data_IF_482646409524
#
_entry.id   IF_482646409524
#
_cell.length_a   1.000
_cell.length_b   1.000
_cell.length_c   1.000
_cell.angle_alpha   90.00
_cell.angle_beta   90.00
_cell.angle_gamma   90.00
#
_symmetry.space_group_name_H-M   'P 1'
#
loop_
_entity.id
_entity.type
_entity.pdbx_description
1 polymer ?
#
# COMPACT_ATOMS: atom_id res chain seq x y z
N UNK A 1 -2.28 2.60 9.02
CA UNK A 1 -2.53 0.78 8.97
C UNK A 1 -3.87 1.09 8.43
N UNK A 2 -3.61 -0.20 7.14
CA UNK A 2 -4.75 -0.45 6.48
C UNK A 2 -5.02 -1.68 7.25
N UNK A 3 -6.20 -2.00 7.12
CA UNK A 3 -6.96 -3.61 7.41
C UNK A 3 -7.33 -4.39 6.50
N UNK A 4 -6.87 -5.44 6.41
CA UNK A 4 -6.96 -6.18 5.09
C UNK A 4 -7.95 -7.42 5.75
N UNK A 5 -8.77 -7.19 6.35
CA UNK A 5 -9.95 -8.07 7.00
C UNK A 5 -10.67 -7.44 5.77
N UNK A 6 -10.95 -6.13 5.38
CA UNK A 6 -12.06 -5.27 4.58
C UNK A 6 -11.55 -5.00 3.60
N UNK A 7 -11.02 -5.75 2.41
CA UNK A 7 -10.52 -5.42 1.00
C UNK A 7 -11.82 -4.42 0.39
N UNK A 8 -12.97 -4.41 0.88
CA UNK A 8 -13.90 -3.51 -0.03
C UNK A 8 -13.97 -1.44 0.58
N UNK A 9 -13.24 -1.74 1.32
CA UNK A 9 -13.22 -0.01 2.32
C UNK A 9 -11.15 0.18 2.16
N UNK A 10 -10.22 -0.64 2.34
CA UNK A 10 -8.64 -0.52 1.87
C UNK A 10 -8.39 0.24 0.93
N UNK A 11 -9.21 0.46 0.13
CA UNK A 11 -8.57 1.19 -1.07
C UNK A 11 -8.90 2.98 -0.51
N UNK A 12 -10.31 3.11 -0.51
CA UNK A 12 -10.59 4.53 0.25
C UNK A 12 -10.08 4.85 1.55
N UNK A 13 -9.80 3.74 2.29
CA UNK A 13 -8.95 3.71 3.57
C UNK A 13 -7.07 4.99 3.25
N UNK A 14 -6.80 4.04 2.30
CA UNK A 14 -5.39 4.52 1.56
C UNK A 14 -5.93 5.67 1.46
N UNK A 15 -6.82 6.14 0.25
CA UNK A 15 -6.44 7.04 -0.38
C UNK A 15 -6.92 8.63 1.07
N UNK A 16 -7.61 8.27 1.48
CA UNK A 16 -8.35 9.56 2.71
C UNK A 16 -7.05 9.66 3.73
N UNK A 17 -6.03 8.51 3.94
CA UNK A 17 -5.20 8.63 5.21
C UNK A 17 -3.89 9.32 4.55
N UNK A 18 -3.49 8.73 2.58
CA UNK A 18 -2.10 9.91 2.63
C UNK A 18 -2.76 11.34 2.13
N UNK A 19 -3.76 11.42 1.32
CA UNK A 19 -4.33 12.88 1.61
C UNK A 19 -4.62 13.72 2.86
N UNK A 20 -4.79 13.24 3.86
CA UNK A 20 -4.61 13.44 5.20
C UNK A 20 -3.20 13.84 5.70
N UNK A 21 -2.76 13.08 5.43
CA UNK A 21 -0.98 13.22 5.30
C UNK A 21 -0.50 14.27 4.91
N UNK A 22 -0.63 14.39 3.66
CA UNK A 22 0.43 15.40 2.85
C UNK A 22 -0.62 16.93 2.95
N UNK A 23 -2.14 16.74 3.11
CA UNK A 23 -2.53 17.95 3.97
C UNK A 23 -1.84 18.78 5.17
N UNK A 24 -1.77 17.68 6.63
CA UNK A 24 -1.10 17.82 6.90
C UNK A 24 0.63 18.60 6.95
N UNK A 25 1.24 17.87 6.08
CA UNK A 25 2.65 18.15 5.51
C UNK A 25 2.63 19.60 4.54
N UNK A 26 1.58 19.71 4.39
CA UNK A 26 1.60 20.86 3.62
C UNK A 26 1.81 22.19 4.28
N UNK A 27 1.06 21.96 5.55
CA UNK A 27 0.99 22.52 6.63
C UNK A 27 1.79 23.09 7.29
N UNK A 28 3.17 22.02 7.59
CA UNK A 28 4.34 22.20 8.09
C UNK A 28 5.45 22.61 7.68
N UNK A 29 5.05 23.15 6.25
CA UNK A 29 6.53 23.74 5.79
C UNK A 29 8.03 22.76 5.95
N UNK A 30 7.89 21.46 5.81
CA UNK A 30 8.94 20.34 5.59
C UNK A 30 9.12 20.34 4.10
N UNK A 31 10.61 21.15 4.03
CA UNK A 31 11.51 21.15 2.92
C UNK A 31 11.82 19.40 2.76
N UNK A 32 11.99 19.27 1.51
CA UNK A 32 11.90 17.35 1.09
C UNK A 32 12.97 17.27 0.34
N UNK A 33 13.49 16.80 1.02
CA UNK A 33 14.75 15.52 0.66
C UNK A 33 14.08 13.62 -0.24
N UNK A 34 13.00 14.25 -0.46
CA UNK A 34 12.37 12.86 -1.02
C UNK A 34 12.66 12.65 -2.07
N UNK A 35 13.78 13.01 -2.88
CA UNK A 35 14.40 12.58 -4.13
C UNK A 35 15.83 11.93 -3.94
N UNK A 36 16.73 12.03 -2.45
CA UNK A 36 17.39 11.60 -1.87
C UNK A 36 17.27 10.37 -1.71
N UNK A 37 15.89 10.10 -0.86
CA UNK A 37 15.79 8.25 -0.04
C UNK A 37 15.51 7.36 -1.57
N UNK A 38 15.49 7.78 -2.47
CA UNK A 38 15.67 6.76 -4.14
C UNK A 38 17.10 6.63 -4.24
N UNK A 39 17.62 5.51 -4.09
CA UNK A 39 18.85 5.45 -5.09
C UNK A 39 19.16 5.70 -6.38
N UNK A 40 19.77 6.71 -6.64
CA UNK A 40 20.71 7.23 -7.97
C UNK A 40 20.22 6.17 -8.82
N UNK A 41 20.99 5.00 -8.93
CA UNK A 41 21.04 3.92 -9.97
C UNK A 41 19.39 3.09 -10.35
N UNK A 42 18.53 3.50 -9.30
CA UNK A 42 16.95 2.82 -9.23
C UNK A 42 16.11 2.86 -10.82
N UNK A 43 16.27 1.53 -11.36
CA UNK A 43 15.83 1.69 -12.48
C UNK A 43 14.27 1.94 -12.98
N UNK A 44 13.30 2.06 -11.95
CA UNK A 44 12.23 2.88 -11.64
C UNK A 44 12.08 4.30 -11.33
N UNK A 45 13.47 4.94 -11.35
CA UNK A 45 13.10 6.15 -10.74
C UNK A 45 12.55 7.32 -10.99
N UNK A 46 12.22 7.19 -12.46
CA UNK A 46 11.75 8.11 -13.08
C UNK A 46 9.92 8.11 -13.02
N UNK A 47 9.38 6.97 -12.31
CA UNK A 47 8.31 6.56 -12.77
C UNK A 47 7.78 6.52 -11.07
N UNK A 48 8.70 6.65 -9.92
CA UNK A 48 8.23 6.81 -8.68
C UNK A 48 7.92 8.67 -8.68
N UNK A 49 7.17 8.63 -7.65
CA UNK A 49 6.89 9.77 -6.82
C UNK A 49 6.71 9.26 -5.20
N UNK A 50 8.00 9.83 -4.80
CA UNK A 50 8.55 9.41 -3.79
C UNK A 50 7.93 10.14 -2.38
N UNK A 51 7.14 9.72 -1.54
CA UNK A 51 6.03 10.66 -0.58
C UNK A 51 7.19 11.79 0.18
N UNK A 52 6.86 12.51 0.68
CA UNK A 52 7.86 13.84 1.03
C UNK A 52 8.73 13.06 2.29
N UNK A 53 8.37 12.83 3.03
CA UNK A 53 8.87 12.07 4.36
C UNK A 53 8.74 10.78 4.32
N UNK A 54 9.62 9.87 5.39
CA UNK A 54 9.71 8.45 5.31
C UNK A 54 7.96 7.79 5.51
N UNK A 55 7.42 6.82 4.15
CA UNK A 55 6.19 6.27 4.55
C UNK A 55 6.13 5.06 4.93
N UNK A 56 5.60 4.30 5.85
CA UNK A 56 5.26 3.41 6.28
C UNK A 56 4.02 2.69 6.23
N UNK A 57 3.55 1.78 5.59
CA UNK A 57 2.30 1.13 5.26
C UNK A 57 2.17 -0.08 5.66
N UNK A 58 1.53 -0.76 6.85
CA UNK A 58 0.86 -0.97 7.77
C UNK A 58 0.01 -1.92 7.05
N UNK A 59 -0.51 -3.26 6.70
CA UNK A 59 -1.65 -4.06 6.31
C UNK A 59 -1.56 -4.83 7.30
N UNK A 60 -2.76 -4.83 8.45
CA UNK A 60 -3.24 -5.52 9.42
C UNK A 60 -4.12 -6.69 9.69
N UNK A 61 -4.47 -7.44 10.43
CA UNK A 61 -4.94 -8.60 10.26
C UNK A 61 -4.80 -9.42 9.09
N UNK A 62 -3.75 -9.93 9.19
CA UNK A 62 -2.64 -11.08 8.33
C UNK A 62 -3.52 -12.48 8.22
N UNK A 63 -3.52 -12.87 9.66
CA UNK A 63 -4.46 -13.96 10.10
C UNK A 63 -5.81 -13.77 9.35
N UNK A 64 -6.67 -13.08 8.90
CA UNK A 64 -7.84 -12.90 8.52
C UNK A 64 -7.78 -13.14 7.06
N UNK A 65 -6.63 -11.87 5.91
CA UNK A 65 -6.29 -11.90 4.34
C UNK A 65 -5.58 -12.95 4.54
N UNK A 66 -4.88 -14.25 4.86
CA UNK A 66 -4.13 -15.03 4.28
C UNK A 66 -5.59 -16.36 3.83
N UNK A 67 -6.72 -15.96 4.31
CA UNK A 67 -7.72 -17.25 4.43
C UNK A 67 -8.52 -16.47 3.16
N UNK A 68 -8.46 -15.19 2.27
CA UNK A 68 -8.80 -15.18 1.22
C UNK A 68 -8.08 -16.17 0.10
N UNK A 69 -9.25 -16.10 -1.03
CA UNK A 69 -8.76 -16.82 -2.33
C UNK A 69 -7.93 -16.26 -2.91
N UNK A 70 -6.74 -17.13 -3.67
CA UNK A 70 -5.42 -16.85 -3.62
C UNK A 70 -6.02 -15.98 -4.72
N UNK A 71 -6.74 -15.61 -5.90
CA UNK A 71 -6.59 -14.07 -6.75
C UNK A 71 -7.03 -12.83 -6.10
N UNK A 72 -7.98 -12.70 -5.09
CA UNK A 72 -7.85 -11.77 -4.11
C UNK A 72 -6.70 -11.07 -3.44
N UNK A 73 -5.84 -12.24 -3.11
CA UNK A 73 -4.78 -11.79 -2.11
C UNK A 73 -3.68 -11.53 -3.57
N UNK A 74 -3.49 -12.44 -4.11
CA UNK A 74 -2.40 -11.60 -5.28
C UNK A 74 -2.83 -10.20 -5.88
N UNK A 75 -4.35 -9.64 -6.19
CA UNK A 75 -4.09 -8.28 -6.45
C UNK A 75 -4.21 -7.50 -5.53
N UNK A 76 -5.01 -7.97 -3.94
CA UNK A 76 -4.30 -6.36 -3.14
C UNK A 76 -2.75 -6.75 -2.69
N UNK A 77 -2.34 -7.99 -2.77
CA UNK A 77 -1.20 -7.27 -2.46
C UNK A 77 -0.36 -6.88 -3.55
N UNK A 78 -0.78 -7.57 -5.20
CA UNK A 78 0.24 -6.66 -6.38
C UNK A 78 0.14 -4.94 -6.01
N UNK A 79 -1.32 -4.91 -6.02
CA UNK A 79 -1.45 -3.07 -5.31
C UNK A 79 -1.29 -2.41 -4.26
N UNK A 80 -1.02 -2.94 -3.13
CA UNK A 80 -0.36 -2.42 -2.03
C UNK A 80 1.23 -2.34 -2.65
N UNK A 81 1.86 -3.51 -3.24
CA UNK A 81 3.18 -3.24 -3.37
C UNK A 81 3.56 -2.07 -4.65
N UNK A 82 2.94 -2.01 -5.26
CA UNK A 82 2.78 -0.91 -6.38
C UNK A 82 2.39 0.44 -6.15
N UNK A 83 1.41 0.75 -4.94
CA UNK A 83 1.27 2.10 -4.41
C UNK A 83 2.60 2.26 -3.32
N UNK A 84 3.11 1.29 -2.78
CA UNK A 84 4.60 1.06 -2.02
C UNK A 84 5.71 1.67 -2.21
N UNK A 85 5.63 1.21 -4.11
CA UNK A 85 7.00 1.69 -4.96
C UNK A 85 6.82 2.84 -5.39
N UNK A 86 5.63 3.31 -5.49
CA UNK A 86 6.18 4.58 -6.39
C UNK A 86 6.25 5.70 -5.48
N UNK A 87 5.24 5.57 -3.93
CA UNK A 87 5.38 6.59 -3.08
C UNK A 87 7.02 6.73 -2.37
N UNK A 88 7.67 5.58 -3.18
CA UNK A 88 9.13 4.96 -1.94
C UNK A 88 9.03 5.04 -0.16
N UNK A 89 7.42 3.74 -0.30
CA UNK A 89 7.09 3.22 0.87
C UNK A 89 7.77 2.23 1.26
N UNK A 90 7.84 1.73 2.73
CA UNK A 90 7.88 0.40 3.15
C UNK A 90 6.57 -0.16 3.40
N UNK A 91 6.51 -1.35 3.15
CA UNK A 91 5.11 -2.09 3.03
C UNK A 91 5.74 -3.43 4.41
N UNK A 92 4.68 -3.52 5.22
CA UNK A 92 4.86 -5.04 6.02
C UNK A 92 3.60 -5.27 6.37
N UNK A 93 3.28 -6.70 6.20
CA UNK A 93 2.21 -7.19 6.58
C UNK A 93 2.39 -7.56 8.31
N UNK A 94 0.95 -7.14 8.77
CA UNK A 94 1.11 -7.77 10.26
C UNK A 94 -0.15 -8.70 10.79
N UNK A 95 0.11 -9.68 12.14
CA UNK A 95 -1.33 -9.74 12.82
C UNK A 95 -0.93 -10.00 13.79
N UNK A 96 -1.42 -9.25 14.78
CA UNK A 96 -1.53 -9.70 16.06
C UNK A 96 -1.47 -11.22 17.31
N UNK A 97 -1.77 -11.73 15.93
CA UNK A 97 -1.93 -13.37 16.40
C UNK A 97 -0.42 -14.12 15.93
N UNK A 98 0.49 -13.19 15.35
CA UNK A 98 2.09 -13.78 15.03
C UNK A 98 2.80 -13.07 15.47
N UNK A 99 3.76 -13.61 16.44
CA UNK A 99 4.52 -13.34 17.37
C UNK A 99 5.90 -12.81 16.09
N UNK A 100 6.42 -13.46 15.25
CA UNK A 100 7.55 -12.86 14.09
C UNK A 100 6.76 -11.81 13.68
N UNK A 101 5.51 -11.45 13.05
CA UNK A 101 4.84 -10.38 12.47
C UNK A 101 5.11 -9.47 13.22
N UNK A 102 4.39 -9.32 14.28
CA UNK A 102 4.47 -8.27 15.76
C UNK A 102 6.16 -7.82 15.70
N UNK A 103 6.97 -8.64 15.85
CA UNK A 103 8.72 -8.75 16.13
C UNK A 103 9.15 -7.94 14.77
N UNK A 104 9.06 -7.90 13.44
CA UNK A 104 9.00 -7.87 12.47
C UNK A 104 8.54 -5.94 12.02
N UNK A 105 7.52 -5.64 12.65
CA UNK A 105 6.56 -4.52 12.60
C UNK A 105 7.67 -3.57 13.03
N UNK A 106 7.83 -3.92 14.80
CA UNK A 106 8.68 -3.16 15.23
C UNK A 106 9.90 -2.81 15.06
N UNK A 107 10.81 -4.00 14.34
CA UNK A 107 11.82 -3.49 13.95
C UNK A 107 11.85 -2.73 12.71
N UNK A 108 10.94 -2.31 12.14
CA UNK A 108 10.63 -1.94 11.06
C UNK A 108 10.46 -0.27 11.49
N UNK A 109 9.45 -0.23 12.43
CA UNK A 109 9.42 1.40 13.24
C UNK A 109 10.30 1.55 13.62
N UNK A 110 11.74 0.95 14.79
CA UNK A 110 12.76 1.15 15.51
C UNK A 110 13.98 1.58 14.28
N UNK A 111 13.69 1.02 13.28
CA UNK A 111 14.51 1.81 12.04
C UNK A 111 14.01 3.11 11.29
N UNK A 112 13.26 3.42 11.67
CA UNK A 112 12.83 4.62 10.80
C UNK A 112 12.54 5.31 12.11
N UNK A 113 12.38 5.23 13.11
CA UNK A 113 12.67 6.18 14.61
C UNK A 113 13.60 6.37 15.18
N UNK A 114 14.71 5.63 15.20
CA UNK A 114 16.22 5.40 15.43
C UNK A 114 17.39 4.96 15.03
N UNK A 115 16.81 4.91 13.47
CA UNK A 115 18.34 4.31 12.38
C UNK A 115 18.72 3.07 12.29
N UNK A 116 18.18 2.21 13.86
CA UNK A 116 18.73 1.32 14.00
C UNK A 116 18.58 0.09 12.45
N UNK A 117 19.49 -0.93 12.24
CA UNK A 117 19.73 -1.70 11.34
C UNK A 117 18.09 -1.79 10.40
N UNK A 118 18.52 -1.60 8.81
CA UNK A 118 17.17 -2.12 8.47
C UNK A 118 17.24 -3.33 8.26
N UNK A 119 15.44 -3.95 8.09
CA UNK A 119 15.11 -5.27 7.87
C UNK A 119 15.81 -5.67 6.40
N UNK A 120 16.56 -6.26 6.78
CA UNK A 120 16.80 -7.03 5.46
C UNK A 120 16.15 -8.25 4.58
N UNK A 121 14.80 -8.46 5.06
CA UNK A 121 13.96 -9.61 5.14
C UNK A 121 13.18 -8.69 4.14
N UNK A 122 13.05 -9.15 2.81
CA UNK A 122 12.57 -9.08 1.51
C UNK A 122 11.36 -10.33 1.38
N UNK A 123 9.78 -9.94 1.31
CA UNK A 123 9.32 -10.79 1.21
C UNK A 123 7.80 -9.97 -0.18
N UNK A 124 7.78 -10.87 -1.44
CA UNK A 124 7.02 -10.19 -2.10
C UNK A 124 6.17 -11.19 -2.63
N UNK A 125 5.97 -12.48 -1.98
CA UNK A 125 4.99 -13.57 -2.43
C UNK A 125 3.53 -13.45 -1.39
N UNK A 126 2.73 -13.06 -2.60
CA UNK A 126 1.10 -13.20 -2.03
C UNK A 126 0.87 -14.59 -1.14
N UNK A 127 1.32 -15.70 -1.19
CA UNK A 127 1.17 -16.86 -0.33
C UNK A 127 1.52 -16.27 1.26
N UNK A 128 2.55 -15.32 1.20
CA UNK A 128 2.98 -15.24 2.58
C UNK A 128 3.13 -13.47 3.01
N UNK A 129 3.12 -13.34 4.20
CA UNK A 129 3.12 -12.10 5.15
C UNK A 129 4.39 -10.92 4.21
N UNK A 130 3.39 -9.80 3.39
CA UNK A 130 4.75 -8.75 2.04
C UNK A 130 5.83 -8.34 3.15
N UNK A 131 6.41 -8.23 3.02
CA UNK A 131 7.53 -7.15 3.93
C UNK A 131 8.77 -6.79 2.41
N UNK A 132 8.37 -5.41 2.48
CA UNK A 132 9.02 -4.90 0.98
C UNK A 132 9.42 -3.48 1.81
N UNK A 133 10.89 -3.37 1.83
CA UNK A 133 11.73 -2.25 2.47
C UNK A 133 11.75 -0.76 1.28
N UNK A 134 11.38 0.19 1.32
CA UNK A 134 11.16 1.14 0.73
C UNK A 134 12.75 1.09 -0.22
N UNK A 135 12.74 1.33 -1.43
CA UNK A 135 13.29 1.12 -2.88
C UNK A 135 13.82 -0.40 -3.29
N UNK A 136 13.61 -1.21 -2.50
CA UNK A 136 13.48 -2.32 -2.95
C UNK A 136 12.95 -3.73 -3.93
N UNK A 137 11.66 -3.08 -4.37
CA UNK A 137 10.69 -3.44 -4.98
C UNK A 137 11.17 -2.91 -6.67
N UNK A 138 10.36 -3.79 -7.88
CA UNK A 138 10.69 -3.16 -8.82
C UNK A 138 9.33 -3.32 -9.50
N UNK A 139 8.98 -2.79 -10.57
CA UNK A 139 7.82 -2.70 -11.17
C UNK A 139 7.50 -3.98 -12.38
N UNK A 140 8.79 -4.20 -12.28
CA UNK A 140 8.65 -5.74 -13.31
C UNK A 140 8.82 -7.11 -12.52
N UNK A 141 9.24 -6.77 -11.29
CA UNK A 141 8.58 -8.23 -10.11
C UNK A 141 7.22 -8.04 -9.80
N UNK A 142 6.71 -6.96 -9.86
CA UNK A 142 5.40 -6.78 -9.18
C UNK A 142 4.17 -6.77 -10.10
N UNK A 143 4.73 -6.70 -11.53
CA UNK A 143 3.84 -7.04 -12.70
C UNK A 143 4.22 -8.14 -13.81
N UNK A 144 5.03 -8.43 -13.64
CA UNK A 144 5.78 -9.43 -14.40
C UNK A 144 5.85 -9.03 -16.16
N UNK A 145 5.51 -7.45 -16.51
CA UNK A 145 5.71 -7.33 -17.72
C UNK A 145 7.25 -6.36 -17.39
N UNK A 146 7.93 -6.89 -18.71
CA UNK A 146 9.75 -6.20 -19.33
C UNK A 146 9.33 -4.31 -19.45
N UNK A 147 7.71 -3.84 -19.42
CA UNK A 147 8.07 -2.18 -19.42
C UNK A 147 7.12 -1.79 -18.19
N UNK A 148 7.57 -1.13 -18.02
CA UNK A 148 7.12 -0.20 -16.55
C UNK A 148 6.42 0.92 -17.72
N UNK A 149 4.96 0.09 -17.74
CA UNK A 149 3.91 1.31 -18.11
C UNK A 149 3.30 2.18 -16.72
N UNK A 150 3.64 3.51 -16.49
CA UNK A 150 3.60 4.43 -15.31
C UNK A 150 1.63 4.29 -15.26
N UNK A 151 1.17 3.41 -14.42
CA UNK A 151 -0.39 3.28 -13.66
C UNK A 151 -0.30 4.53 -13.14
N UNK A 152 -1.01 5.25 -13.23
CA UNK A 152 -1.92 6.46 -12.80
C UNK A 152 -2.38 5.70 -11.73
N UNK A 153 -2.29 6.31 -10.43
CA UNK A 153 -3.23 6.19 -9.28
C UNK A 153 -4.38 5.65 -9.55
N UNK A 154 -5.09 6.19 -10.74
CA UNK A 154 -6.55 6.56 -11.09
C UNK A 154 -6.67 4.90 -11.81
N UNK A 155 -5.76 4.56 -12.38
CA UNK A 155 -5.88 3.34 -13.26
C UNK A 155 -5.44 2.08 -12.19
N UNK A 156 -4.70 2.26 -11.32
CA UNK A 156 -4.34 1.10 -10.34
C UNK A 156 -5.69 0.80 -9.31
N UNK A 157 -6.24 2.35 -8.66
CA UNK A 157 -7.47 1.91 -8.36
C UNK A 157 -8.88 1.36 -9.16
N UNK A 158 -9.07 1.72 -10.40
CA UNK A 158 -9.50 1.23 -11.38
C UNK A 158 -9.47 -0.47 -10.83
N UNK A 159 -8.18 -1.20 -11.16
CA UNK A 159 -8.22 -2.27 -10.91
C UNK A 159 -8.53 -3.28 -9.75
N UNK A 160 -8.07 -2.32 -9.04
CA UNK A 160 -8.29 -2.81 -7.57
C UNK A 160 -10.15 -2.81 -7.19
N UNK A 161 -10.74 -1.90 -7.33
CA UNK A 161 -12.15 -1.26 -7.17
C UNK A 161 -12.93 -2.52 -8.19
N UNK A 162 -12.57 -2.89 -9.21
CA UNK A 162 -13.13 -3.85 -10.16
C UNK A 162 -13.55 -5.15 -9.69
N UNK A 163 -11.91 -5.41 -8.47
CA UNK A 163 -11.97 -6.38 -8.08
C UNK A 163 -12.67 -6.80 -6.60
N UNK A 164 -12.77 -5.29 -6.17
CA UNK A 164 -13.20 -5.04 -4.53
C UNK A 164 -14.01 -4.09 -4.83
N UNK A 165 -15.67 -3.85 -5.18
CA UNK A 165 -16.64 -3.12 -5.39
C UNK A 165 -16.57 -2.44 -3.79
N UNK A 166 -16.07 -0.82 -3.73
CA UNK A 166 -15.94 -0.69 -2.71
C UNK A 166 -17.97 -0.58 -1.91
N UNK A 167 -17.89 -0.88 -0.54
CA UNK A 167 -19.21 -0.67 -0.29
C UNK A 167 -19.74 0.74 0.16
N UNK A 168 -18.47 1.87 -0.21
CA UNK A 168 -19.45 3.04 -0.25
C UNK A 168 -19.89 3.24 -0.84
N UNK A 169 -19.41 2.62 -2.36
CA UNK A 169 -19.91 3.20 -3.35
C UNK A 169 -21.73 1.76 -3.65
N UNK A 170 -21.71 1.04 -3.37
CA UNK A 170 -22.68 0.00 -3.03
C UNK A 170 -23.77 0.76 -2.24
N UNK A 171 -23.61 1.37 -0.89
CA UNK A 171 -24.43 2.18 -0.12
C UNK A 171 -24.97 3.50 -0.75
N UNK A 172 -24.19 4.24 -1.69
CA UNK A 172 -24.93 5.34 -2.31
C UNK A 172 -25.76 4.60 -3.32
N UNK A 173 -25.03 3.76 -4.00
CA UNK A 173 -26.05 3.40 -5.56
C UNK A 173 -27.51 2.44 -4.90
N UNK A 174 -27.68 1.89 -3.68
CA UNK A 174 -28.71 0.82 -3.06
C UNK A 174 -29.73 2.17 -2.72
N UNK A 175 -29.17 3.51 -2.04
CA UNK A 175 -29.69 4.83 -1.89
C UNK A 175 -30.18 5.03 -2.85
N UNK A 176 -29.47 5.69 -3.75
CA UNK A 176 -30.07 5.88 -5.33
C UNK A 176 -31.65 4.92 -6.08
N UNK A 177 -30.83 3.91 -5.48
CA UNK A 177 -32.12 2.79 -6.54
C UNK A 177 -33.01 2.81 -5.49
N UNK A 178 -32.97 3.33 -4.28
CA UNK A 178 -34.49 3.15 -3.37
C UNK A 178 -35.13 4.49 -4.13
N UNK A 179 -34.81 5.63 -3.65
CA UNK A 179 -35.24 6.73 -4.27
C UNK A 179 -35.90 6.75 -5.36
N UNK A 180 -35.71 6.05 -6.43
CA UNK A 180 -35.91 6.03 -7.80
C UNK A 180 -36.75 5.26 -7.81
N UNK A 181 -37.12 4.03 -7.37
CA UNK A 181 -38.24 3.26 -7.14
C UNK A 181 -39.40 3.49 -6.21
N UNK A 182 -39.03 4.80 -5.81
CA UNK A 182 -40.48 5.49 -4.53
C UNK A 182 -41.03 6.78 -5.48
N UNK A 183 -40.32 7.25 -6.57
CA UNK A 183 -40.85 8.16 -7.43
C UNK A 183 -41.71 7.31 -8.61
#
# INVERSE_FOLDING_TARGET
MLDLSELGQLWNCLESLLDSIKRSLSLAVINHEAGQRVPEDHPDKLFMDPFPTPLIIIGGKYDIFQEYEPEKRKIACRCLRYISHILCATLVFYSSKDAALVKRAKDVLNHHAFESPQLKTICQDYNKAVCVPAGSDLFESIEGVGAATKYSLDKLRHVYTTHFPQELERYCQEMERREKRTL
#
